data_IF_356946880172
#
_entry.id   IF_356946880172
#
_cell.length_a   1.000
_cell.length_b   1.000
_cell.length_c   1.000
_cell.angle_alpha   90.00
_cell.angle_beta   90.00
_cell.angle_gamma   90.00
#
_symmetry.space_group_name_H-M   'P 1'
#
loop_
_entity.id
_entity.type
_entity.pdbx_description
1 polymer ?
#
# COMPACT_ATOMS: atom_id res chain seq x y z
N UNK A 1 7.42 16.71 7.95
CA UNK A 1 6.36 16.14 7.89
C UNK A 1 5.30 17.24 8.72
N UNK A 2 5.48 17.60 9.95
CA UNK A 2 4.54 18.99 10.69
C UNK A 2 4.72 20.46 9.97
N UNK A 3 5.58 20.92 9.33
CA UNK A 3 5.16 22.33 9.19
C UNK A 3 3.88 22.72 8.42
N UNK A 4 3.63 23.64 9.78
CA UNK A 4 1.98 24.00 9.38
C UNK A 4 0.81 23.16 9.29
N UNK A 5 0.87 22.19 9.88
CA UNK A 5 0.08 21.32 11.02
C UNK A 5 -0.95 21.67 11.61
N UNK A 6 -2.00 22.29 11.74
CA UNK A 6 -2.97 20.82 10.98
C UNK A 6 -3.53 21.58 9.48
N UNK A 7 -3.32 23.38 9.63
CA UNK A 7 -3.53 24.39 8.56
C UNK A 7 -2.55 23.93 7.14
N UNK A 8 -2.35 22.86 7.05
CA UNK A 8 -1.22 22.60 5.84
C UNK A 8 -2.02 22.88 4.26
N UNK A 9 -1.38 23.36 3.08
CA UNK A 9 -2.13 23.31 1.64
C UNK A 9 -1.95 22.20 1.85
N UNK A 10 -3.08 21.74 0.55
CA UNK A 10 -2.46 19.88 0.10
C UNK A 10 -1.81 20.62 -1.57
N UNK A 11 -1.12 20.53 -1.93
CA UNK A 11 -0.95 20.49 -3.33
C UNK A 11 -1.15 19.76 -4.32
N UNK A 12 -1.85 20.00 -5.53
CA UNK A 12 -3.02 19.42 -6.42
C UNK A 12 -2.07 18.06 -6.91
N UNK A 13 -0.46 17.95 -7.01
CA UNK A 13 0.00 16.18 -6.88
C UNK A 13 -0.09 15.73 -5.85
N UNK A 14 -0.52 16.19 -4.62
CA UNK A 14 -0.86 15.46 -3.10
C UNK A 14 -2.26 14.35 -3.65
N UNK A 15 -2.74 15.59 -4.15
CA UNK A 15 -4.62 15.26 -4.25
C UNK A 15 -4.78 14.79 -5.25
N UNK A 16 -4.16 14.39 -6.34
CA UNK A 16 -4.59 13.87 -7.20
C UNK A 16 -3.87 12.01 -7.27
N UNK A 17 -2.55 11.98 -6.12
CA UNK A 17 -1.88 11.22 -6.07
C UNK A 17 -3.01 10.33 -5.03
N UNK A 18 -3.40 10.88 -3.85
CA UNK A 18 -4.64 10.25 -3.03
C UNK A 18 -5.37 9.55 -3.45
N UNK A 19 -6.37 10.73 -4.52
CA UNK A 19 -7.61 10.07 -5.16
C UNK A 19 -7.22 8.97 -6.04
N UNK A 20 -6.27 8.96 -6.81
CA UNK A 20 -5.82 7.49 -7.77
C UNK A 20 -5.57 6.42 -6.56
N UNK A 21 -4.68 6.43 -5.44
CA UNK A 21 -5.03 5.25 -4.95
C UNK A 21 -5.93 4.90 -4.18
N UNK A 22 -6.79 5.87 -3.47
CA UNK A 22 -8.16 5.67 -2.77
C UNK A 22 -9.26 4.97 -4.11
N UNK A 23 -9.25 5.34 -5.28
CA UNK A 23 -9.89 4.55 -6.18
C UNK A 23 -9.11 3.51 -6.61
N UNK A 24 -8.23 3.04 -6.72
CA UNK A 24 -6.91 1.45 -6.91
C UNK A 24 -7.64 0.78 -5.75
N UNK A 25 -7.57 1.22 -4.32
CA UNK A 25 -8.23 0.13 -3.26
C UNK A 25 -9.41 -0.18 -3.69
N UNK A 26 -9.96 0.75 -3.51
CA UNK A 26 -11.75 0.76 -4.27
C UNK A 26 -11.68 -0.22 -4.89
N UNK A 27 -10.67 -0.39 -6.33
CA UNK A 27 -10.88 -1.26 -7.54
C UNK A 27 -10.59 -3.15 -6.68
N UNK A 28 -9.42 -2.74 -5.73
CA UNK A 28 -9.45 -4.26 -5.48
C UNK A 28 -10.41 -4.41 -4.20
N UNK A 29 -10.96 -4.01 -3.57
CA UNK A 29 -11.74 -4.22 -2.74
C UNK A 29 -13.20 -4.63 -3.54
N UNK A 30 -13.50 -4.53 -4.69
CA UNK A 30 -14.68 -5.23 -5.78
C UNK A 30 -14.49 -6.35 -6.23
N UNK A 31 -12.89 -6.09 -7.17
CA UNK A 31 -12.34 -7.06 -7.35
C UNK A 31 -12.42 -8.42 -6.68
N UNK A 32 -11.83 -8.50 -5.52
CA UNK A 32 -11.84 -8.95 -4.52
C UNK A 32 -13.25 -9.87 -4.44
N UNK A 33 -14.30 -9.20 -4.31
CA UNK A 33 -15.90 -9.44 -4.27
C UNK A 33 -16.21 -10.76 -5.52
N UNK A 34 -15.79 -10.25 -6.73
CA UNK A 34 -16.02 -10.82 -8.02
C UNK A 34 -14.98 -11.63 -8.55
N UNK A 35 -13.98 -11.77 -7.51
CA UNK A 35 -12.94 -13.48 -7.69
C UNK A 35 -13.93 -13.93 -6.48
N UNK A 36 -13.18 -15.77 -7.38
CA UNK A 36 -13.47 -16.42 -6.27
C UNK A 36 -13.00 -16.85 -5.00
N UNK A 37 -14.23 -17.32 -4.27
CA UNK A 37 -13.79 -16.96 -2.26
C UNK A 37 -12.99 -17.78 -2.21
N UNK A 38 -11.41 -17.28 -1.91
CA UNK A 38 -10.23 -17.68 -1.32
C UNK A 38 -10.27 -18.15 0.18
N UNK A 39 -9.64 -18.93 0.58
CA UNK A 39 -9.82 -19.21 2.55
C UNK A 39 -9.29 -17.71 2.80
N UNK A 40 -8.71 -17.08 2.38
CA UNK A 40 -8.43 -15.79 2.96
C UNK A 40 -9.36 -14.39 2.54
N UNK A 41 -10.42 -14.69 2.00
CA UNK A 41 -11.28 -13.89 1.40
C UNK A 41 -11.63 -12.72 2.49
N UNK A 42 -12.10 -13.44 3.71
CA UNK A 42 -12.64 -12.34 4.77
C UNK A 42 -11.27 -11.66 5.53
N UNK A 43 -9.87 -12.47 5.66
CA UNK A 43 -8.82 -11.44 5.71
C UNK A 43 -8.46 -9.75 5.09
N UNK A 44 -8.98 -10.69 3.37
CA UNK A 44 -8.20 -9.20 2.80
C UNK A 44 -9.22 -8.30 2.36
N UNK A 45 -11.05 -9.21 2.48
CA UNK A 45 -11.93 -7.85 2.59
C UNK A 45 -11.25 -6.60 4.01
N UNK A 46 -11.54 -7.43 4.98
CA UNK A 46 -10.87 -6.70 6.67
C UNK A 46 -9.17 -5.87 6.11
N UNK A 47 -8.06 -6.21 5.51
CA UNK A 47 -7.46 -5.28 5.43
C UNK A 47 -7.97 -4.23 4.51
N UNK A 48 -8.06 -4.56 3.18
CA UNK A 48 -8.94 -3.41 2.41
C UNK A 48 -9.59 -2.03 2.71
N UNK A 49 -10.65 -2.80 3.65
CA UNK A 49 -11.49 -1.80 4.59
C UNK A 49 -10.91 -0.87 5.38
N UNK A 50 -9.72 -1.35 6.12
CA UNK A 50 -8.73 -0.79 7.29
C UNK A 50 -7.90 -0.17 6.35
N UNK A 51 -7.39 -0.71 5.16
CA UNK A 51 -6.51 0.73 4.43
C UNK A 51 -7.43 1.57 3.87
N UNK A 52 -8.73 1.53 3.55
CA UNK A 52 -9.60 2.55 2.53
C UNK A 52 -9.69 3.95 3.95
N UNK A 53 -9.86 2.94 5.12
CA UNK A 53 -10.51 3.76 6.40
C UNK A 53 -9.09 4.78 6.70
N UNK A 54 -8.33 4.26 6.62
CA UNK A 54 -7.45 5.06 7.15
C UNK A 54 -6.57 6.37 5.89
N UNK A 55 -6.78 5.88 5.41
CA UNK A 55 -6.28 6.70 3.95
C UNK A 55 -7.66 7.79 3.78
N UNK A 56 -8.70 7.70 4.49
CA UNK A 56 -9.96 8.67 4.87
C UNK A 56 -9.68 9.38 6.05
N UNK A 57 -9.34 8.85 6.88
CA UNK A 57 -9.00 9.30 8.37
C UNK A 57 -7.33 10.19 8.41
N UNK A 58 -6.52 9.92 7.23
CA UNK A 58 -5.22 10.68 7.16
C UNK A 58 -5.65 12.24 5.91
N UNK A 59 -6.93 11.67 5.13
CA UNK A 59 -7.31 13.09 4.85
C UNK A 59 -8.04 14.06 5.45
N UNK A 60 -8.79 13.77 6.47
CA UNK A 60 -9.66 14.24 7.65
C UNK A 60 -9.13 14.53 8.33
N UNK A 61 -8.02 14.19 8.88
CA UNK A 61 -7.08 14.65 9.95
C UNK A 61 -5.73 15.78 9.33
N UNK A 62 -5.80 15.60 7.94
CA UNK A 62 -4.56 16.37 7.46
C UNK A 62 -3.07 16.00 7.71
N UNK A 63 -3.14 14.64 7.68
CA UNK A 63 -2.04 13.92 7.48
C UNK A 63 -1.38 13.45 6.41
N UNK A 64 -1.91 14.24 4.97
CA UNK A 64 -1.54 14.09 3.85
C UNK A 64 -0.34 13.42 3.46
N UNK A 65 0.50 14.49 4.31
CA UNK A 65 2.15 14.49 3.99
C UNK A 65 2.67 12.54 4.26
N UNK A 66 2.52 12.75 5.46
CA UNK A 66 2.83 11.44 6.29
C UNK A 66 2.24 10.19 5.36
N UNK A 67 0.79 10.05 5.29
CA UNK A 67 -0.16 9.19 4.56
C UNK A 67 0.76 9.18 3.21
N UNK A 68 0.90 9.82 2.84
CA UNK A 68 1.54 9.60 0.90
C UNK A 68 2.96 8.82 1.16
N UNK A 69 3.58 9.10 2.02
CA UNK A 69 4.54 7.95 2.50
C UNK A 69 4.00 6.66 3.21
N UNK A 70 3.26 6.63 3.82
CA UNK A 70 3.10 5.25 3.58
C UNK A 70 2.48 4.75 2.71
N UNK A 71 1.39 5.13 2.47
CA UNK A 71 0.66 4.71 0.46
C UNK A 71 2.17 4.51 -0.12
N UNK A 72 2.93 5.23 -0.39
CA UNK A 72 4.17 4.65 -1.30
C UNK A 72 4.79 3.21 -0.79
N UNK A 73 5.08 3.23 0.39
CA UNK A 73 6.00 2.37 0.92
C UNK A 73 5.29 0.88 1.25
N UNK A 74 3.96 0.57 1.03
CA UNK A 74 3.62 -0.10 1.44
C UNK A 74 3.17 -0.97 -0.05
N UNK A 75 2.89 -0.06 -1.16
CA UNK A 75 2.36 -0.61 -2.45
C UNK A 75 4.08 -0.92 -3.27
N UNK A 76 4.87 -0.81 -2.59
CA UNK A 76 6.47 -0.68 -3.35
C UNK A 76 6.38 -2.32 -3.28
N UNK A 77 6.49 -2.55 -2.27
CA UNK A 77 6.73 -4.05 -2.16
C UNK A 77 5.63 -4.98 -3.23
N UNK A 78 4.80 -4.85 -3.32
CA UNK A 78 3.52 -5.70 -3.57
C UNK A 78 3.93 -5.94 -5.42
N UNK A 79 4.76 -5.22 -6.11
CA UNK A 79 5.01 -5.09 -7.16
C UNK A 79 5.73 -6.31 -7.65
N UNK A 80 6.84 -6.16 -6.59
CA UNK A 80 7.42 -7.69 -6.52
C UNK A 80 6.47 -9.09 -6.32
N UNK A 81 5.67 -8.71 -5.74
CA UNK A 81 4.81 -10.28 -5.09
C UNK A 81 3.82 -10.24 -6.32
N UNK A 82 3.59 -9.20 -7.46
CA UNK A 82 2.60 -9.23 -8.56
C UNK A 82 3.32 -10.24 -9.48
N UNK A 83 4.40 -9.39 -9.76
CA UNK A 83 5.49 -10.45 -10.61
C UNK A 83 6.04 -11.52 -10.33
N UNK A 84 6.07 -11.80 -8.92
CA UNK A 84 6.44 -13.64 -8.71
C UNK A 84 5.40 -14.41 -9.11
N UNK A 85 3.98 -13.86 -9.15
CA UNK A 85 2.56 -14.34 -9.75
C UNK A 85 2.75 -14.48 -10.78
N UNK A 86 2.72 -13.34 -11.54
CA UNK A 86 3.46 -13.58 -13.21
C UNK A 86 3.91 -14.92 -13.59
N UNK A 87 5.30 -14.81 -13.03
CA UNK A 87 6.43 -16.05 -13.43
C UNK A 87 5.49 -17.46 -12.76
N UNK A 88 4.42 -17.44 -12.07
CA UNK A 88 3.83 -19.08 -11.39
C UNK A 88 3.09 -18.60 -12.77
N UNK A 89 2.22 -17.97 -13.15
CA UNK A 89 1.04 -18.20 -14.38
C UNK A 89 1.86 -18.56 -15.65
N UNK A 90 3.24 -17.92 -16.19
CA UNK A 90 4.16 -18.66 -17.35
C UNK A 90 5.03 -19.60 -16.96
N UNK A 91 4.79 -20.41 -15.74
CA UNK A 91 5.31 -22.24 -15.20
C UNK A 91 7.07 -21.71 -15.26
N UNK A 92 7.46 -20.39 -14.93
CA UNK A 92 8.76 -20.15 -14.92
C UNK A 92 8.96 -20.09 -13.03
N UNK A 93 9.62 -21.75 -12.24
CA UNK A 93 9.55 -21.82 -11.08
C UNK A 93 10.80 -20.57 -10.39
N UNK A 94 12.22 -20.74 -11.43
CA UNK A 94 13.26 -19.85 -10.90
C UNK A 94 12.92 -18.50 -10.73
N UNK A 95 11.87 -18.24 -11.71
CA UNK A 95 11.79 -16.55 -11.78
C UNK A 95 10.86 -15.62 -10.50
N UNK A 96 9.66 -16.98 -10.32
CA UNK A 96 9.03 -16.71 -9.15
C UNK A 96 9.63 -16.72 -7.57
N UNK A 97 10.45 -17.62 -7.27
CA UNK A 97 11.58 -17.72 -6.44
C UNK A 97 11.84 -16.64 -6.09
N UNK A 98 13.09 -15.80 -7.29
CA UNK A 98 13.63 -14.87 -7.62
C UNK A 98 12.76 -13.84 -6.50
N UNK A 99 10.94 -13.88 -7.55
CA UNK A 99 10.02 -12.41 -7.56
C UNK A 99 10.35 -12.19 -5.81
N UNK A 100 9.58 -13.73 -5.32
CA UNK A 100 9.25 -13.73 -3.76
C UNK A 100 10.65 -13.36 -2.68
N UNK A 101 11.23 -13.81 -3.11
CA UNK A 101 12.90 -13.28 -2.49
C UNK A 101 12.97 -11.92 -2.26
N UNK A 102 13.12 -11.71 -3.79
CA UNK A 102 12.74 -9.92 -3.88
C UNK A 102 11.70 -9.08 -3.07
N UNK A 103 10.79 -9.73 -2.88
CA UNK A 103 9.62 -9.30 -2.47
C UNK A 103 9.50 -9.20 -0.79
N UNK A 104 10.33 -10.24 0.27
CA UNK A 104 10.09 -10.49 1.05
C UNK A 104 11.29 -9.58 1.41
N UNK A 105 12.43 -9.25 1.06
CA UNK A 105 13.86 -8.21 1.10
C UNK A 105 12.83 -6.77 1.45
N UNK A 106 12.22 -6.72 0.28
CA UNK A 106 11.56 -5.06 0.08
C UNK A 106 10.59 -4.79 1.12
N UNK A 107 9.47 -5.59 1.30
CA UNK A 107 9.10 -5.80 2.51
C UNK A 107 9.46 -5.37 3.76
N UNK A 108 10.26 -6.34 4.40
CA UNK A 108 11.41 -6.26 5.44
C UNK A 108 11.96 -4.72 5.60
N UNK A 109 12.46 -4.52 4.79
CA UNK A 109 12.91 -2.99 4.32
C UNK A 109 11.81 -2.17 4.67
N UNK A 110 11.01 -1.88 3.96
CA UNK A 110 9.66 -0.45 3.98
C UNK A 110 9.19 -0.43 4.99
N UNK A 111 8.50 -1.98 5.44
CA UNK A 111 7.48 -1.72 6.48
C UNK A 111 8.27 -2.12 8.16
N UNK A 112 9.26 -2.86 8.05
CA UNK A 112 10.16 -3.15 9.47
C UNK A 112 11.42 -1.84 9.83
N UNK A 113 11.94 -1.32 8.89
CA UNK A 113 13.02 -0.66 9.15
C UNK A 113 12.40 0.93 8.67
N UNK A 114 12.08 1.22 7.45
CA UNK A 114 12.05 2.54 6.84
C UNK A 114 10.82 3.33 7.61
N UNK A 115 9.25 2.39 7.80
CA UNK A 115 8.39 2.69 8.72
C UNK A 115 8.64 2.95 10.17
N UNK A 116 9.14 2.70 10.57
CA UNK A 116 9.58 2.81 12.43
C UNK A 116 10.68 4.04 12.36
N UNK A 117 11.21 3.37 11.62
CA UNK A 117 12.58 4.46 11.97
C UNK A 117 13.09 5.76 11.53
N UNK A 118 12.22 5.77 10.48
CA UNK A 118 11.55 7.35 9.37
C UNK A 118 10.34 8.17 9.89
N UNK A 119 9.78 7.39 9.95
CA UNK A 119 7.90 8.08 9.98
C UNK A 119 7.83 7.90 11.09
N UNK A 120 7.57 7.29 12.12
CA UNK A 120 7.33 6.97 13.24
C UNK A 120 8.35 7.95 14.42
N UNK A 121 9.45 8.31 14.12
CA UNK A 121 10.42 8.80 14.61
C UNK A 121 10.59 10.45 14.28
N UNK A 122 9.52 10.72 13.09
CA UNK A 122 9.51 12.11 12.44
C UNK A 122 8.49 12.54 12.88
N UNK A 123 7.35 12.39 14.44
CA UNK A 123 6.85 12.89 14.96
C UNK A 123 7.07 13.46 16.23
#
# INVERSE_FOLDING_TARGET
FWKGFPLQGIDDDIWWYYTLSSAYYWSLLFNQVTEERKKDFWMMCVHHLVTLGLIYLSWLGNFTRVGSVVILLHDFADVFLEMSKLFIYMKHDRGSKIGFTLFTGVWILTRIIIYPCHILRSV
#
